data_IF_979165572150
#
_entry.id   IF_979165572150
#
_cell.length_a   1.000
_cell.length_b   1.000
_cell.length_c   1.000
_cell.angle_alpha   90.00
_cell.angle_beta   90.00
_cell.angle_gamma   90.00
#
_symmetry.space_group_name_H-M   'P 1'
#
loop_
_entity.id
_entity.type
_entity.pdbx_description
1 polymer ?
#
# COMPACT_ATOMS: atom_id res chain seq x y z
N UNK A 1 12.59 -32.46 -34.55
CA UNK A 1 11.18 -31.46 -34.39
C UNK A 1 11.64 -31.41 -32.94
N UNK A 2 11.94 -30.31 -32.48
CA UNK A 2 11.90 -30.50 -30.62
C UNK A 2 10.98 -29.25 -30.34
N UNK A 3 9.77 -29.53 -29.70
CA UNK A 3 8.78 -28.53 -29.00
C UNK A 3 9.99 -27.65 -27.67
N UNK A 4 9.45 -26.90 -27.18
CA UNK A 4 9.86 -26.33 -26.42
C UNK A 4 8.54 -25.52 -25.91
N UNK A 5 7.85 -25.92 -24.97
CA UNK A 5 7.04 -25.21 -24.02
C UNK A 5 6.90 -24.64 -23.37
N UNK A 6 7.17 -22.70 -23.18
CA UNK A 6 7.35 -21.97 -22.38
C UNK A 6 5.82 -21.89 -21.67
N UNK A 7 5.64 -21.79 -20.46
CA UNK A 7 4.87 -21.79 -19.60
C UNK A 7 4.63 -20.37 -18.85
N UNK A 8 4.16 -19.20 -19.56
CA UNK A 8 4.03 -17.95 -18.87
C UNK A 8 3.39 -18.05 -17.34
N UNK A 9 4.21 -18.36 -16.31
CA UNK A 9 3.24 -18.03 -14.66
C UNK A 9 3.26 -16.41 -14.45
N UNK A 10 1.97 -15.91 -15.01
CA UNK A 10 1.61 -14.54 -14.47
C UNK A 10 0.94 -15.15 -12.80
N UNK A 11 2.00 -14.01 -11.91
CA UNK A 11 1.10 -13.98 -10.18
C UNK A 11 0.15 -13.08 -10.95
N UNK A 12 -0.73 -13.62 -10.57
CA UNK A 12 -2.41 -12.87 -10.24
C UNK A 12 -1.94 -12.00 -8.79
N UNK A 13 -1.21 -10.67 -9.15
CA UNK A 13 -1.25 -9.81 -8.06
C UNK A 13 -2.54 -9.59 -7.03
N UNK A 14 -2.61 -9.90 -5.72
CA UNK A 14 -3.71 -10.10 -4.75
C UNK A 14 -4.65 -8.51 -5.02
N UNK A 15 -6.08 -8.07 -5.17
CA UNK A 15 -6.13 -6.64 -4.76
C UNK A 15 -5.51 -6.11 -3.87
N UNK A 16 -5.52 -4.46 -3.77
CA UNK A 16 -4.95 -4.01 -3.03
C UNK A 16 -5.87 -3.64 -1.56
N UNK A 17 -5.40 -4.02 -0.17
CA UNK A 17 -5.97 -3.84 0.63
C UNK A 17 -6.74 -2.83 1.09
N UNK A 18 -6.30 -1.92 0.51
CA UNK A 18 -7.01 -0.15 0.62
C UNK A 18 -7.30 0.67 -0.70
N UNK A 19 -7.94 1.39 -0.40
CA UNK A 19 -8.72 1.75 -1.69
C UNK A 19 -8.28 3.50 -2.06
N UNK A 20 -8.29 3.85 -3.04
CA UNK A 20 -8.12 5.56 -2.96
C UNK A 20 -9.18 6.34 -2.51
N UNK A 21 -8.99 7.12 -1.38
CA UNK A 21 -9.65 7.76 -0.74
C UNK A 21 -9.72 7.79 0.43
N UNK A 22 -9.86 6.13 1.02
CA UNK A 22 -9.57 5.48 1.97
C UNK A 22 -9.08 6.16 3.28
N UNK A 23 -9.61 6.70 4.34
CA UNK A 23 -8.72 6.88 5.49
C UNK A 23 -8.13 5.88 6.46
N UNK A 24 -6.85 6.13 6.62
CA UNK A 24 -5.31 5.13 7.16
C UNK A 24 -5.30 6.42 8.04
N UNK A 25 -4.70 5.18 9.38
CA UNK A 25 -3.70 5.83 10.11
C UNK A 25 -2.74 4.66 9.58
N UNK A 26 -1.11 5.56 10.38
CA UNK A 26 -0.03 5.29 10.13
C UNK A 26 0.25 4.04 11.09
N UNK A 27 0.83 2.69 11.12
CA UNK A 27 1.13 1.72 12.35
C UNK A 27 2.90 2.23 13.34
N UNK A 28 3.09 2.23 14.01
CA UNK A 28 3.64 2.84 14.98
C UNK A 28 4.51 1.56 15.82
N UNK A 29 5.09 1.33 16.44
CA UNK A 29 5.84 0.44 17.20
C UNK A 29 5.42 1.33 18.87
N UNK A 30 5.38 2.45 19.23
CA UNK A 30 5.40 3.28 20.34
C UNK A 30 4.49 4.38 21.34
N UNK A 31 3.73 3.69 21.06
CA UNK A 31 2.02 4.17 21.97
C UNK A 31 1.39 3.68 20.91
N UNK A 32 0.04 3.64 20.54
CA UNK A 32 -1.05 3.50 19.05
C UNK A 32 -2.00 4.70 19.27
N UNK A 33 -1.90 5.43 20.26
CA UNK A 33 -3.11 6.18 20.66
C UNK A 33 -3.27 7.19 20.05
N UNK A 34 -2.06 7.95 19.05
CA UNK A 34 -2.00 9.41 18.95
C UNK A 34 -1.94 9.59 17.66
N UNK A 35 -1.68 8.54 16.24
CA UNK A 35 -1.08 8.79 15.05
C UNK A 35 -1.39 9.62 13.96
N UNK A 36 -0.66 10.20 13.42
CA UNK A 36 -0.97 10.62 11.80
C UNK A 36 -2.23 9.72 11.00
N UNK A 37 -3.32 10.14 10.99
CA UNK A 37 -4.22 9.73 9.46
C UNK A 37 -4.08 10.38 8.86
N UNK A 38 -4.19 9.67 7.60
CA UNK A 38 -4.38 9.97 6.10
C UNK A 38 -5.14 9.80 5.02
N UNK A 39 -5.23 9.88 4.08
CA UNK A 39 -6.11 9.32 3.05
C UNK A 39 -5.08 8.77 1.97
N UNK A 40 -5.06 7.57 1.30
CA UNK A 40 -4.76 6.88 0.16
C UNK A 40 -4.95 8.17 -0.58
N UNK A 41 -4.15 8.57 -1.27
CA UNK A 41 -4.19 8.89 -2.77
C UNK A 41 -3.42 8.79 -3.86
N UNK A 42 -3.10 7.02 -3.85
CA UNK A 42 -2.22 6.44 -5.15
C UNK A 42 -1.69 5.34 -4.24
N UNK A 43 -1.89 4.36 -5.45
CA UNK A 43 -1.71 3.04 -5.36
C UNK A 43 -0.18 2.47 -6.47
N UNK A 44 0.28 1.98 -6.25
CA UNK A 44 1.70 1.26 -6.98
C UNK A 44 2.19 -0.51 -6.57
N UNK A 45 2.56 -0.95 -8.17
CA UNK A 45 2.61 -1.80 -7.34
C UNK A 45 4.17 -2.31 -7.45
N UNK A 46 4.48 -3.09 -6.27
CA UNK A 46 5.40 -3.17 -6.13
C UNK A 46 5.96 -5.11 -7.17
N UNK A 47 6.88 -4.67 -8.02
CA UNK A 47 6.33 -5.82 -8.75
C UNK A 47 7.85 -6.73 -8.33
N UNK A 48 8.87 -6.76 -7.57
CA UNK A 48 9.59 -7.08 -7.06
C UNK A 48 9.16 -8.20 -5.88
N UNK A 49 8.28 -7.55 -5.18
CA UNK A 49 8.06 -8.45 -4.11
C UNK A 49 6.09 -9.02 -4.31
N UNK A 50 5.91 -8.47 -5.75
CA UNK A 50 4.15 -8.69 -5.68
C UNK A 50 3.38 -8.08 -4.79
N UNK A 51 3.86 -7.08 -4.11
CA UNK A 51 2.73 -6.57 -3.12
C UNK A 51 2.86 -4.90 -3.63
N UNK A 52 1.49 -4.08 -2.71
CA UNK A 52 1.08 -2.96 -2.93
C UNK A 52 1.72 -1.64 -2.11
N UNK A 53 2.23 -0.72 -2.87
CA UNK A 53 2.54 0.47 -2.27
C UNK A 53 1.39 1.49 -1.79
N UNK A 54 1.64 2.54 -1.07
CA UNK A 54 0.20 3.21 -0.42
C UNK A 54 0.54 4.65 -0.65
N UNK A 55 0.35 5.56 -1.93
CA UNK A 55 0.84 6.89 -1.48
C UNK A 55 -0.29 7.25 -0.42
N UNK A 56 0.23 7.97 0.48
CA UNK A 56 -0.71 8.37 1.30
C UNK A 56 -0.58 10.12 1.86
N UNK A 57 -1.30 10.80 1.27
CA UNK A 57 -1.68 12.41 2.14
C UNK A 57 -2.23 12.27 3.39
N UNK A 58 -0.97 12.72 4.39
CA UNK A 58 -1.43 13.29 5.96
C UNK A 58 -2.39 14.35 6.11
N UNK A 59 -2.62 14.25 7.27
CA UNK A 59 -4.08 14.82 7.78
C UNK A 59 -2.83 15.92 8.58
N UNK A 60 -2.01 16.39 8.08
CA UNK A 60 -1.20 17.66 8.60
C UNK A 60 -1.53 18.42 8.02
N UNK A 61 -1.31 19.65 8.62
CA UNK A 61 -1.66 21.24 8.20
C UNK A 61 -1.28 21.41 6.77
N UNK A 62 0.22 21.17 6.46
CA UNK A 62 1.18 20.80 5.70
C UNK A 62 0.88 20.20 4.31
N UNK A 63 0.32 19.43 4.52
CA UNK A 63 0.03 18.09 3.13
C UNK A 63 0.77 17.66 2.63
N UNK A 64 1.62 16.94 3.77
CA UNK A 64 2.78 15.41 3.58
C UNK A 64 2.14 14.64 2.80
N UNK A 65 3.25 14.08 1.75
CA UNK A 65 2.74 12.91 0.89
C UNK A 65 4.29 11.93 1.38
N UNK A 66 3.41 10.84 1.39
CA UNK A 66 4.63 9.75 2.03
C UNK A 66 3.63 8.42 1.09
N UNK A 67 5.26 7.73 1.18
CA UNK A 67 4.73 5.52 0.55
C UNK A 67 4.54 4.73 1.55
N UNK A 68 3.88 4.41 1.51
CA UNK A 68 3.70 3.01 2.97
C UNK A 68 3.71 1.73 2.57
N UNK A 69 3.76 0.82 3.01
CA UNK A 69 4.18 -0.81 2.92
C UNK A 69 2.52 -0.77 2.99
N UNK A 70 1.62 -2.11 2.79
CA UNK A 70 0.42 -2.54 3.52
C UNK A 70 0.41 -2.89 5.11
N UNK A 71 1.69 -2.99 5.31
CA UNK A 71 1.86 -3.87 6.60
C UNK A 71 2.19 -2.41 8.08
N UNK A 72 2.24 -1.13 7.25
CA UNK A 72 2.44 -0.05 7.77
C UNK A 72 1.12 0.68 8.17
N UNK A 73 0.39 -0.04 7.64
CA UNK A 73 -1.23 1.34 7.51
C UNK A 73 -2.23 -0.02 8.05
N UNK A 74 -3.04 0.88 9.02
CA UNK A 74 -4.67 0.41 9.72
C UNK A 74 -5.80 1.63 9.39
N UNK A 75 -6.82 0.83 9.51
CA UNK A 75 -7.79 1.24 8.72
C UNK A 75 -8.00 2.55 9.97
N UNK A 76 -8.27 3.64 9.60
CA UNK A 76 -8.09 4.76 10.72
C UNK A 76 -9.86 4.53 10.77
N UNK A 77 -10.52 5.25 11.99
CA UNK A 77 -11.55 5.40 12.49
C UNK A 77 -12.52 6.61 11.79
#
# INVERSE_FOLDING_TARGET
MNTITITLASTCLHSPKFAIGEKVAIKSDCHPEEWATGRIIGLQINDLENTWNYAVVLDYPQGYCEEFLQEDLVLAP
#
